data_IF_324321876432
#
_entry.id   IF_324321876432
#
_cell.length_a   1.000
_cell.length_b   1.000
_cell.length_c   1.000
_cell.angle_alpha   90.00
_cell.angle_beta   90.00
_cell.angle_gamma   90.00
#
_symmetry.space_group_name_H-M   'P 1'
#
loop_
_entity.id
_entity.type
_entity.pdbx_description
1 polymer ?
#
# COMPACT_ATOMS: atom_id res chain seq x y z
N UNK A 1 -48.15 28.03 2.95
CA UNK A 1 -48.51 29.35 3.49
C UNK A 1 -48.00 30.11 4.69
N UNK A 2 -47.23 31.01 5.17
CA UNK A 2 -46.46 31.60 4.32
C UNK A 2 -44.58 31.17 4.61
N UNK A 3 -44.02 31.60 3.71
CA UNK A 3 -43.14 32.75 2.98
C UNK A 3 -42.48 33.77 4.27
N UNK A 4 -41.16 33.97 4.36
CA UNK A 4 -40.53 34.51 4.69
C UNK A 4 -39.22 34.45 5.26
N UNK A 5 -37.62 35.26 4.62
CA UNK A 5 -37.63 36.06 4.09
C UNK A 5 -35.80 35.83 3.89
N UNK A 6 -35.65 36.93 2.50
CA UNK A 6 -34.31 37.08 2.63
C UNK A 6 -33.59 37.73 2.91
N UNK A 7 -32.56 37.93 3.98
CA UNK A 7 -31.56 39.10 4.03
C UNK A 7 -30.03 39.12 3.44
N UNK A 8 -29.96 39.56 2.72
CA UNK A 8 -28.23 39.92 1.91
C UNK A 8 -27.94 40.76 2.94
N UNK A 9 -26.61 40.63 2.95
CA UNK A 9 -25.72 41.59 3.76
C UNK A 9 -24.18 41.17 3.74
N UNK A 10 -23.60 41.44 2.94
CA UNK A 10 -22.81 43.26 2.73
C UNK A 10 -21.10 42.72 2.87
N UNK A 11 -20.33 42.92 2.20
CA UNK A 11 -18.76 43.05 1.48
C UNK A 11 -18.45 43.61 2.40
N UNK A 12 -17.04 43.72 3.33
CA UNK A 12 -16.19 44.30 3.43
C UNK A 12 -14.53 43.66 3.24
N UNK A 13 -14.11 43.94 2.27
CA UNK A 13 -12.38 43.45 1.79
C UNK A 13 -11.89 44.81 2.80
N UNK A 14 -10.79 44.62 3.33
CA UNK A 14 -9.83 44.97 3.87
C UNK A 14 -8.67 44.53 3.19
N UNK A 15 -7.12 45.14 2.41
CA UNK A 15 -6.77 45.26 2.31
C UNK A 15 -5.82 45.06 3.44
N UNK A 16 -4.50 43.99 2.57
CA UNK A 16 -3.51 44.43 4.09
C UNK A 16 -2.56 44.15 2.67
N UNK A 17 -1.21 45.62 2.72
CA UNK A 17 -0.32 45.50 1.97
C UNK A 17 0.77 45.27 2.18
N UNK A 18 1.46 44.84 1.73
CA UNK A 18 3.24 44.25 1.28
C UNK A 18 3.86 45.23 2.33
N UNK A 19 5.37 44.90 2.98
CA UNK A 19 6.24 45.75 3.00
C UNK A 19 7.09 44.54 2.54
N UNK A 20 8.19 44.63 1.62
CA UNK A 20 9.43 44.18 0.89
C UNK A 20 10.07 44.89 1.87
N UNK A 21 11.18 43.90 2.99
CA UNK A 21 12.37 44.90 3.34
C UNK A 21 13.43 43.71 2.60
N UNK A 22 14.21 44.43 1.81
CA UNK A 22 15.44 44.55 0.63
C UNK A 22 16.75 43.65 2.15
N UNK A 23 17.31 42.89 2.07
CA UNK A 23 18.45 42.80 3.15
C UNK A 23 19.71 42.71 2.17
N UNK A 24 20.30 43.38 1.75
CA UNK A 24 21.54 43.40 0.97
C UNK A 24 23.15 42.70 1.73
N UNK A 25 23.49 41.41 1.61
CA UNK A 25 24.59 40.90 2.22
C UNK A 25 25.69 41.11 1.66
N UNK A 26 26.99 41.94 1.65
CA UNK A 26 27.91 42.14 0.68
C UNK A 26 29.02 40.60 0.86
N UNK A 27 29.15 40.69 -0.14
CA UNK A 27 30.42 39.45 -0.07
C UNK A 27 31.72 40.15 -0.02
N UNK A 28 32.63 39.85 0.93
CA UNK A 28 33.94 39.74 1.40
C UNK A 28 34.73 38.95 0.50
N UNK A 29 35.19 38.59 -0.23
CA UNK A 29 36.57 38.33 -0.90
C UNK A 29 37.60 38.31 -0.05
N UNK A 30 38.06 36.73 0.94
CA UNK A 30 39.38 36.74 1.81
C UNK A 30 40.25 35.45 0.56
N UNK A 31 41.21 36.32 -0.68
CA UNK A 31 42.63 35.71 -0.86
C UNK A 31 43.20 35.11 0.32
N UNK A 32 43.64 33.76 0.19
CA UNK A 32 44.98 33.25 0.79
C UNK A 32 45.69 32.10 0.07
N UNK A 33 46.77 32.07 0.05
CA UNK A 33 48.03 31.82 -0.78
C UNK A 33 47.97 30.07 -0.81
N UNK A 34 48.61 29.76 -1.78
CA UNK A 34 48.71 28.37 -2.07
C UNK A 34 50.55 27.73 -1.73
N UNK A 35 50.26 27.03 -0.87
CA UNK A 35 51.31 26.09 0.04
C UNK A 35 51.10 24.87 -0.79
N UNK A 36 51.98 24.44 -1.75
CA UNK A 36 52.02 22.72 -1.47
C UNK A 36 52.81 22.35 -0.57
N UNK A 37 52.09 20.91 -0.39
CA UNK A 37 53.12 20.14 0.31
C UNK A 37 53.91 19.12 -0.17
N UNK A 38 55.24 18.80 -0.11
CA UNK A 38 56.36 18.09 -0.35
C UNK A 38 55.57 16.75 -0.86
N UNK A 39 56.24 15.92 -1.90
CA UNK A 39 55.85 14.28 -2.17
C UNK A 39 56.93 13.40 -1.47
N UNK A 40 56.10 12.59 -0.76
CA UNK A 40 56.82 11.56 0.03
C UNK A 40 57.13 10.49 -1.06
N UNK A 41 57.81 9.77 -0.90
CA UNK A 41 57.95 8.55 -1.68
C UNK A 41 57.17 7.59 -1.51
N UNK A 42 56.80 6.65 -2.70
CA UNK A 42 55.83 5.59 -2.81
C UNK A 42 56.53 4.32 -2.47
N UNK A 43 55.98 3.28 -1.77
CA UNK A 43 56.63 2.17 -1.13
C UNK A 43 56.04 0.85 -2.58
N UNK A 44 57.57 0.47 -2.83
CA UNK A 44 57.25 -0.73 -4.30
C UNK A 44 56.34 -1.07 -3.89
N UNK A 45 55.42 -1.81 -4.68
CA UNK A 45 54.36 -2.93 -5.47
C UNK A 45 55.40 -4.32 -5.02
N UNK A 46 54.56 -5.17 -4.41
CA UNK A 46 55.45 -6.67 -4.56
C UNK A 46 54.49 -7.30 -5.94
N UNK A 47 55.52 -8.45 -6.40
CA UNK A 47 55.35 -8.89 -7.64
C UNK A 47 53.85 -9.88 -7.84
N UNK A 48 52.86 -10.05 -9.00
CA UNK A 48 52.18 -10.35 -9.45
C UNK A 48 52.34 -12.36 -8.83
N UNK A 49 51.59 -12.61 -7.73
CA UNK A 49 51.10 -13.99 -7.33
C UNK A 49 49.81 -14.48 -8.65
N UNK A 50 50.45 -15.28 -9.20
CA UNK A 50 49.30 -15.79 -10.22
C UNK A 50 48.12 -16.21 -9.42
N UNK A 51 47.18 -16.04 -9.94
CA UNK A 51 46.09 -16.45 -9.40
C UNK A 51 45.80 -18.15 -10.51
N UNK A 52 45.24 -18.87 -9.58
CA UNK A 52 44.74 -20.22 -9.72
C UNK A 52 43.12 -19.89 -11.02
N UNK A 53 43.56 -20.58 -12.59
CA UNK A 53 42.63 -20.51 -13.42
C UNK A 53 41.62 -21.27 -13.41
N UNK A 54 40.37 -20.98 -12.48
CA UNK A 54 39.62 -21.80 -12.24
C UNK A 54 38.66 -21.42 -13.54
N UNK A 55 38.50 -22.79 -14.36
CA UNK A 55 37.58 -22.83 -15.61
C UNK A 55 36.15 -22.74 -15.34
N UNK A 56 35.54 -21.13 -15.01
CA UNK A 56 34.33 -20.58 -15.05
C UNK A 56 33.92 -21.08 -16.96
N UNK A 57 33.05 -22.19 -17.16
CA UNK A 57 32.30 -22.64 -18.13
C UNK A 57 31.83 -21.26 -18.44
N UNK A 58 31.78 -20.35 -19.55
CA UNK A 58 30.36 -19.46 -19.71
C UNK A 58 29.09 -20.27 -19.74
N UNK A 59 28.52 -19.61 -18.43
CA UNK A 59 26.78 -19.43 -18.43
C UNK A 59 26.33 -20.28 -20.05
N UNK A 60 25.62 -21.16 -20.17
CA UNK A 60 24.96 -21.48 -21.26
C UNK A 60 23.51 -20.91 -21.71
N UNK A 61 23.90 -20.19 -22.87
CA UNK A 61 23.00 -19.13 -23.48
C UNK A 61 21.50 -20.07 -23.79
N UNK A 62 20.72 -20.56 -22.89
CA UNK A 62 19.60 -20.48 -23.12
C UNK A 62 18.88 -20.54 -24.15
N UNK A 63 18.25 -20.82 -25.18
CA UNK A 63 17.56 -20.32 -26.06
C UNK A 63 16.30 -20.00 -25.40
N UNK A 64 15.67 -18.58 -25.89
CA UNK A 64 14.61 -18.23 -25.17
C UNK A 64 13.60 -18.87 -25.54
N UNK A 65 12.87 -19.10 -24.45
CA UNK A 65 11.56 -19.59 -24.41
C UNK A 65 10.67 -19.00 -25.29
N UNK A 66 9.31 -20.29 -25.61
CA UNK A 66 8.27 -19.29 -26.72
C UNK A 66 7.71 -18.35 -26.01
N UNK A 67 7.61 -18.57 -24.74
CA UNK A 67 6.78 -17.39 -23.77
C UNK A 67 7.57 -15.80 -23.83
N UNK A 68 9.19 -16.25 -23.85
CA UNK A 68 9.77 -15.05 -24.01
C UNK A 68 10.30 -14.17 -24.91
N UNK A 69 9.93 -14.94 -26.33
CA UNK A 69 9.52 -14.11 -27.42
C UNK A 69 7.70 -14.17 -27.90
N UNK A 70 6.82 -14.41 -27.28
CA UNK A 70 5.54 -13.55 -26.93
C UNK A 70 5.67 -12.63 -26.07
N UNK A 71 5.97 -12.59 -25.32
CA UNK A 71 6.58 -11.46 -24.37
C UNK A 71 7.27 -10.42 -24.80
N UNK A 72 8.30 -10.48 -25.69
CA UNK A 72 9.16 -9.45 -26.60
C UNK A 72 8.34 -9.03 -27.91
N UNK A 73 7.13 -9.75 -28.16
CA UNK A 73 6.12 -8.94 -29.37
C UNK A 73 5.23 -8.24 -28.39
N UNK A 74 5.02 -8.54 -27.43
CA UNK A 74 3.89 -7.61 -26.42
C UNK A 74 4.66 -6.33 -26.09
N UNK A 75 6.22 -6.59 -25.76
CA UNK A 75 6.77 -5.28 -25.26
C UNK A 75 6.76 -4.40 -26.78
N UNK A 76 7.06 -4.75 -27.51
CA UNK A 76 7.37 -3.95 -29.02
C UNK A 76 5.75 -3.35 -29.19
N UNK A 77 4.91 -3.95 -29.42
CA UNK A 77 3.50 -3.69 -29.35
C UNK A 77 3.07 -2.88 -28.60
N UNK A 78 3.61 -2.31 -27.20
CA UNK A 78 3.46 -1.77 -25.90
C UNK A 78 4.20 -0.05 -26.59
N UNK A 79 5.14 -0.47 -27.22
CA UNK A 79 6.29 0.72 -27.48
C UNK A 79 5.48 1.51 -28.70
N UNK A 80 4.81 0.74 -29.41
CA UNK A 80 4.37 0.85 -30.45
C UNK A 80 2.86 2.42 -30.07
N UNK A 81 1.99 1.24 -28.96
CA UNK A 81 0.70 2.11 -29.01
C UNK A 81 1.42 3.29 -27.89
N UNK A 82 2.72 3.43 -27.30
CA UNK A 82 3.50 4.41 -27.37
C UNK A 82 2.38 5.37 -25.28
N UNK A 83 1.50 4.67 -25.82
CA UNK A 83 0.47 5.19 -23.77
C UNK A 83 0.40 4.38 -23.24
N UNK A 84 -0.20 4.34 -21.98
CA UNK A 84 -0.94 3.70 -21.15
C UNK A 84 -1.79 4.83 -20.22
N UNK A 85 -3.26 4.53 -20.09
CA UNK A 85 -3.81 5.59 -19.43
C UNK A 85 -4.37 4.32 -18.30
N UNK A 86 -4.20 5.10 -16.61
CA UNK A 86 -4.55 4.22 -15.26
C UNK A 86 -5.53 5.17 -14.86
N UNK A 87 -6.86 3.98 -14.44
CA UNK A 87 -7.55 4.89 -13.47
C UNK A 87 -6.98 4.24 -12.28
N UNK A 88 -7.04 5.49 -11.03
CA UNK A 88 -6.14 5.24 -10.06
C UNK A 88 -7.15 6.02 -8.42
N UNK A 89 -7.02 5.05 -7.58
CA UNK A 89 -7.39 6.13 -6.29
C UNK A 89 -6.08 5.83 -5.51
N UNK A 90 -4.86 5.27 -5.76
CA UNK A 90 -3.49 4.88 -5.04
C UNK A 90 -2.60 5.99 -5.51
N UNK A 91 -2.54 6.17 -7.07
CA UNK A 91 -1.17 6.75 -7.68
C UNK A 91 -1.83 8.26 -7.68
N UNK A 92 -1.84 8.69 -6.78
CA UNK A 92 -2.11 10.23 -6.56
C UNK A 92 -1.04 11.29 -6.35
N UNK A 93 -0.68 12.40 -6.61
CA UNK A 93 0.79 13.69 -6.53
C UNK A 93 1.51 12.57 -7.10
N UNK A 94 2.53 13.29 -5.46
CA UNK A 94 3.90 12.44 -6.21
C UNK A 94 4.05 11.46 -6.34
N UNK A 95 3.44 10.19 -5.38
CA UNK A 95 3.35 8.87 -6.15
C UNK A 95 2.89 8.27 -7.79
N UNK A 96 1.81 9.33 -7.86
CA UNK A 96 1.37 9.27 -9.63
C UNK A 96 2.78 9.30 -10.39
N UNK A 97 3.22 10.37 -10.03
CA UNK A 97 4.62 11.11 -10.85
C UNK A 97 5.86 10.24 -10.58
N UNK A 98 5.82 9.52 -9.70
CA UNK A 98 7.26 8.73 -9.43
C UNK A 98 7.19 7.58 -10.43
N UNK A 99 5.92 7.26 -10.22
CA UNK A 99 5.34 5.71 -11.53
C UNK A 99 5.39 6.14 -13.01
N UNK A 100 4.45 7.38 -13.08
CA UNK A 100 4.41 7.52 -14.49
C UNK A 100 5.82 7.51 -14.66
N UNK A 101 7.11 8.71 -14.30
CA UNK A 101 8.48 9.03 -14.70
C UNK A 101 9.36 7.56 -14.37
N UNK A 102 9.25 6.75 -13.72
CA UNK A 102 10.14 5.48 -13.90
C UNK A 102 9.33 4.70 -14.91
N UNK A 103 8.50 4.67 -15.47
CA UNK A 103 8.07 3.91 -16.77
C UNK A 103 7.93 4.22 -18.05
N UNK A 104 7.92 5.65 -17.80
CA UNK A 104 8.25 6.12 -18.95
C UNK A 104 9.90 6.14 -19.13
N UNK A 105 10.72 6.27 -18.51
CA UNK A 105 12.48 6.47 -18.45
C UNK A 105 12.68 4.87 -18.83
N UNK A 106 12.20 3.84 -18.19
CA UNK A 106 12.32 2.58 -18.83
C UNK A 106 11.64 2.15 -20.34
N UNK A 107 10.71 2.48 -20.50
CA UNK A 107 10.09 2.06 -21.46
C UNK A 107 9.89 3.48 -23.25
N UNK A 108 10.00 4.00 -22.50
CA UNK A 108 9.53 5.52 -23.62
C UNK A 108 8.01 5.73 -23.52
N UNK A 109 7.26 5.00 -22.96
CA UNK A 109 5.73 5.04 -22.99
C UNK A 109 5.36 6.04 -22.29
N UNK A 110 4.26 6.83 -22.15
CA UNK A 110 3.58 7.60 -21.73
C UNK A 110 2.54 7.22 -20.64
N UNK A 111 2.83 7.75 -19.33
CA UNK A 111 1.39 6.86 -18.51
C UNK A 111 0.45 7.91 -17.98
N UNK A 112 -0.81 8.36 -18.22
CA UNK A 112 -1.49 9.27 -17.69
C UNK A 112 -2.21 8.42 -16.90
N UNK A 113 -2.03 9.28 -15.82
CA UNK A 113 -2.79 8.66 -14.40
C UNK A 113 -3.69 9.70 -13.95
N UNK A 114 -5.41 8.74 -14.09
CA UNK A 114 -6.64 9.67 -13.92
C UNK A 114 -6.92 9.32 -12.31
N UNK A 115 -6.96 9.75 -11.95
CA UNK A 115 -7.16 9.77 -9.97
C UNK A 115 -8.27 10.09 -10.07
N UNK A 116 -9.00 9.52 -9.01
CA UNK A 116 -10.45 9.49 -8.32
C UNK A 116 -10.86 8.46 -7.48
N UNK A 117 -12.00 9.01 -6.94
CA UNK A 117 -12.57 7.51 -6.18
C UNK A 117 -12.75 6.21 -6.82
N UNK A 118 -12.83 5.35 -6.11
CA UNK A 118 -13.13 4.03 -6.79
C UNK A 118 -14.44 3.55 -7.01
N UNK A 119 -15.48 4.23 -6.18
CA UNK A 119 -16.43 4.11 -6.96
C UNK A 119 -17.04 4.71 -8.03
N UNK A 120 -16.33 6.36 -8.51
CA UNK A 120 -16.24 6.98 -9.72
C UNK A 120 -16.12 6.41 -10.73
N UNK A 121 -14.72 5.39 -10.78
CA UNK A 121 -14.57 4.55 -11.98
C UNK A 121 -14.91 3.41 -12.36
N UNK A 122 -15.84 2.79 -10.92
CA UNK A 122 -16.84 1.73 -11.65
C UNK A 122 -17.86 2.62 -12.69
N UNK A 123 -18.80 4.11 -12.41
CA UNK A 123 -19.50 4.56 -12.94
C UNK A 123 -18.95 4.79 -14.40
N UNK A 124 -17.95 5.41 -14.43
CA UNK A 124 -17.02 5.82 -15.45
C UNK A 124 -17.05 4.80 -16.48
N UNK A 125 -16.55 3.62 -16.35
CA UNK A 125 -15.98 2.47 -17.21
C UNK A 125 -17.80 1.85 -17.75
N UNK A 126 -18.24 2.09 -16.89
CA UNK A 126 -20.09 1.53 -17.25
C UNK A 126 -20.45 2.56 -18.14
N UNK A 127 -20.34 3.87 -18.05
CA UNK A 127 -20.66 4.93 -19.36
C UNK A 127 -19.50 4.39 -20.30
N UNK A 128 -18.66 4.28 -20.31
CA UNK A 128 -17.30 4.35 -21.38
C UNK A 128 -17.99 3.25 -22.54
N UNK A 129 -18.14 1.64 -21.58
CA UNK A 129 -19.05 0.99 -22.01
C UNK A 129 -20.22 0.85 -22.96
N UNK A 130 -21.10 1.75 -22.61
CA UNK A 130 -22.24 1.62 -23.02
C UNK A 130 -22.59 2.85 -24.66
N UNK A 131 -21.45 3.62 -24.74
CA UNK A 131 -21.15 4.57 -25.33
C UNK A 131 -19.97 3.84 -26.50
N UNK A 132 -19.40 2.77 -26.37
CA UNK A 132 -18.68 2.20 -27.27
C UNK A 132 -16.99 2.64 -27.00
N UNK A 133 -17.16 3.29 -26.26
CA UNK A 133 -15.26 4.56 -25.87
C UNK A 133 -14.88 3.97 -24.73
N UNK A 134 -14.36 3.19 -25.03
CA UNK A 134 -13.14 2.20 -23.54
C UNK A 134 -12.29 3.77 -23.71
N UNK A 135 -11.46 4.38 -22.32
CA UNK A 135 -10.38 5.37 -22.79
C UNK A 135 -9.09 4.68 -21.75
N UNK A 136 -9.80 3.61 -20.53
CA UNK A 136 -8.86 3.24 -19.76
C UNK A 136 -7.98 2.08 -19.99
N UNK A 137 -6.88 1.87 -19.77
CA UNK A 137 -6.17 0.56 -20.02
C UNK A 137 -6.08 -0.22 -18.79
N UNK A 138 -5.70 0.13 -17.52
CA UNK A 138 -5.57 -0.23 -16.51
C UNK A 138 -6.35 0.37 -15.61
N UNK A 139 -7.34 -0.24 -14.59
CA UNK A 139 -7.60 -0.03 -13.36
C UNK A 139 -6.78 -0.20 -12.03
N UNK A 140 -6.71 0.40 -11.10
CA UNK A 140 -6.37 0.02 -9.65
C UNK A 140 -7.42 0.27 -8.68
N UNK A 141 -7.69 -0.67 -7.72
CA UNK A 141 -9.17 -0.57 -7.20
C UNK A 141 -9.11 -1.25 -6.09
N UNK A 142 -9.69 -1.41 -4.75
CA UNK A 142 -10.33 -2.17 -4.02
C UNK A 142 -10.57 -3.95 -4.58
N UNK A 143 -10.96 -4.62 -4.28
CA UNK A 143 -10.64 -6.15 -4.96
C UNK A 143 -12.63 -5.88 -5.06
N UNK A 144 -13.31 -5.69 -4.29
CA UNK A 144 -14.78 -5.55 -4.25
C UNK A 144 -15.32 -4.70 -5.84
N UNK A 145 -14.56 -3.56 -5.63
CA UNK A 145 -15.18 -3.08 -7.64
C UNK A 145 -14.34 -3.43 -8.29
N UNK A 146 -13.06 -4.11 -8.38
CA UNK A 146 -12.70 -4.88 -9.42
C UNK A 146 -13.53 -6.17 -9.70
N UNK A 147 -14.09 -6.70 -9.30
CA UNK A 147 -14.85 -8.20 -9.33
C UNK A 147 -15.97 -7.77 -9.85
N UNK A 148 -16.79 -6.27 -9.65
CA UNK A 148 -17.73 -5.79 -10.22
C UNK A 148 -17.70 -5.52 -11.45
N UNK A 149 -16.80 -4.45 -12.06
CA UNK A 149 -16.43 -4.67 -13.83
C UNK A 149 -15.87 -6.17 -14.18
N UNK A 150 -15.32 -7.01 -13.80
CA UNK A 150 -15.31 -8.31 -13.74
C UNK A 150 -16.91 -8.69 -14.60
N UNK A 151 -17.64 -8.72 -13.50
CA UNK A 151 -19.28 -9.79 -13.61
C UNK A 151 -19.81 -8.37 -14.90
N UNK A 152 -19.36 -7.49 -15.30
CA UNK A 152 -20.03 -6.65 -16.39
C UNK A 152 -19.10 -7.02 -17.81
N UNK A 153 -18.02 -7.81 -17.59
CA UNK A 153 -17.09 -7.83 -18.88
C UNK A 153 -15.92 -6.99 -18.83
N UNK A 154 -15.88 -5.72 -17.68
CA UNK A 154 -14.83 -4.92 -18.31
C UNK A 154 -13.41 -5.03 -17.71
N UNK A 155 -13.43 -5.94 -17.39
CA UNK A 155 -11.61 -6.98 -17.20
C UNK A 155 -11.78 -7.79 -17.88
N UNK A 156 -9.96 -8.17 -17.96
CA UNK A 156 -9.36 -9.04 -18.78
C UNK A 156 -8.35 -10.01 -18.08
N UNK A 157 -8.32 -11.17 -18.09
CA UNK A 157 -7.30 -11.92 -17.50
C UNK A 157 -5.69 -12.00 -18.11
N UNK A 158 -4.70 -11.33 -17.32
CA UNK A 158 -3.29 -11.22 -18.55
C UNK A 158 -2.49 -11.75 -17.54
N UNK A 159 -2.58 -12.43 -16.22
CA UNK A 159 -1.57 -12.74 -15.11
C UNK A 159 -0.82 -14.28 -16.06
N UNK A 160 -1.10 -14.75 -16.72
CA UNK A 160 -0.47 -16.50 -17.48
C UNK A 160 0.36 -15.17 -18.54
N UNK A 161 0.25 -14.46 -18.67
CA UNK A 161 1.30 -13.72 -20.21
C UNK A 161 2.32 -13.14 -19.28
N UNK A 162 2.44 -12.61 -18.06
CA UNK A 162 2.80 -11.36 -17.34
C UNK A 162 4.25 -12.46 -16.83
N UNK A 163 5.70 -12.59 -17.39
CA UNK A 163 6.64 -12.98 -17.04
C UNK A 163 7.09 -12.56 -15.05
N UNK A 164 6.77 -11.78 -14.87
CA UNK A 164 6.85 -11.20 -13.13
C UNK A 164 5.95 -12.06 -12.50
N UNK A 165 5.02 -12.96 -12.90
CA UNK A 165 4.31 -13.56 -12.12
C UNK A 165 4.33 -15.01 -12.29
N UNK A 166 5.78 -15.85 -13.05
CA UNK A 166 6.06 -17.09 -12.79
C UNK A 166 6.67 -17.51 -11.66
N UNK A 167 7.37 -16.64 -10.65
CA UNK A 167 7.79 -16.96 -9.59
C UNK A 167 7.09 -17.20 -8.30
N UNK A 168 6.39 -17.90 -7.86
CA UNK A 168 5.25 -17.79 -6.50
C UNK A 168 5.65 -17.31 -5.28
N UNK A 169 7.17 -17.86 -4.97
CA UNK A 169 8.30 -17.88 -3.96
C UNK A 169 8.26 -16.18 -3.48
N UNK A 170 8.76 -15.24 -4.66
CA UNK A 170 8.59 -13.97 -3.77
C UNK A 170 7.56 -13.51 -3.32
N UNK A 171 6.63 -13.87 -3.31
CA UNK A 171 5.16 -12.76 -2.90
C UNK A 171 5.39 -12.93 -1.46
N UNK A 172 4.85 -12.13 -0.58
CA UNK A 172 4.49 -12.11 1.32
C UNK A 172 3.10 -12.56 1.17
N UNK A 173 2.37 -12.75 -0.09
CA UNK A 173 1.14 -13.14 0.08
C UNK A 173 0.20 -14.03 -1.32
N UNK A 174 -0.05 -14.87 -1.29
CA UNK A 174 -0.93 -15.03 -2.94
C UNK A 174 -1.95 -13.78 -3.52
N UNK A 175 -0.85 -12.94 -4.07
CA UNK A 175 -1.64 -12.13 -4.81
C UNK A 175 -2.66 -12.03 -6.05
N UNK A 176 -2.95 -13.58 -6.48
CA UNK A 176 -3.49 -14.35 -7.17
C UNK A 176 -4.74 -14.47 -6.39
N UNK A 177 -5.21 -15.10 -5.39
CA UNK A 177 -5.47 -15.58 -4.51
C UNK A 177 -7.28 -14.94 -4.55
N UNK A 178 -7.36 -13.75 -4.89
CA UNK A 178 -8.35 -13.05 -4.90
C UNK A 178 -9.85 -13.48 -6.12
N UNK A 179 -8.56 -13.83 -6.73
CA UNK A 179 -9.01 -14.10 -8.66
C UNK A 179 -8.51 -15.67 -9.09
N UNK A 180 -8.05 -17.20 -8.25
CA UNK A 180 -7.36 -17.31 -8.64
C UNK A 180 -7.52 -18.29 -9.75
N UNK A 181 -9.24 -18.60 -11.13
CA UNK A 181 -9.29 -18.88 -11.68
C UNK A 181 -8.99 -18.53 -12.84
N UNK A 182 -9.72 -17.02 -13.04
CA UNK A 182 -9.79 -16.15 -14.24
C UNK A 182 -8.46 -14.88 -14.13
N UNK A 183 -7.74 -15.16 -13.29
CA UNK A 183 -6.78 -14.69 -12.70
C UNK A 183 -6.60 -12.80 -13.10
N UNK A 184 -7.72 -11.81 -13.04
CA UNK A 184 -8.08 -10.70 -13.56
C UNK A 184 -7.22 -9.32 -12.49
N UNK A 185 -7.53 -10.15 -10.83
CA UNK A 185 -7.35 -9.39 -10.18
C UNK A 185 -5.46 -9.41 -9.45
N UNK A 186 -4.89 -8.29 -9.73
CA UNK A 186 -3.60 -8.74 -9.52
C UNK A 186 -3.09 -8.16 -8.48
N UNK A 187 -2.97 -8.68 -7.01
CA UNK A 187 -2.40 -7.85 -5.88
C UNK A 187 -1.09 -7.05 -6.08
N UNK A 188 -0.88 -5.52 -6.01
CA UNK A 188 0.31 -4.99 -6.18
C UNK A 188 0.33 -4.23 -4.56
N UNK A 189 -0.83 -4.06 -3.82
CA UNK A 189 0.01 -3.80 -2.14
C UNK A 189 -1.17 -4.02 -1.60
N UNK A 190 -0.73 -4.30 0.06
CA UNK A 190 -1.14 -4.53 1.16
C UNK A 190 -1.49 -3.81 2.25
N UNK A 191 -2.74 -3.60 2.87
CA UNK A 191 -2.84 -3.05 4.03
C UNK A 191 -2.67 -4.05 5.52
N UNK A 192 -2.26 -3.76 6.13
CA UNK A 192 -2.62 -4.90 7.22
C UNK A 192 -2.92 -4.05 8.69
N UNK A 193 -4.37 -4.31 9.78
CA UNK A 193 -4.62 -4.01 10.92
C UNK A 193 -3.71 -4.25 11.95
N UNK A 194 -2.88 -3.53 12.77
CA UNK A 194 -2.25 -3.56 13.84
C UNK A 194 -2.03 -4.81 13.95
N UNK A 195 -1.33 -5.24 15.22
CA UNK A 195 -1.72 -4.66 16.78
C UNK A 195 -0.08 -3.21 16.42
N UNK A 196 -0.38 -2.35 17.40
CA UNK A 196 0.83 -1.52 17.59
C UNK A 196 1.09 -1.48 18.70
N UNK A 197 2.12 -1.53 19.60
CA UNK A 197 1.95 -0.89 21.04
C UNK A 197 2.85 0.91 20.87
N UNK A 198 2.38 1.22 22.10
CA UNK A 198 3.35 2.50 22.70
C UNK A 198 4.29 1.82 23.47
N UNK A 199 5.76 2.30 22.72
CA UNK A 199 7.16 1.24 23.62
C UNK A 199 7.29 1.57 24.72
N UNK A 200 7.19 3.81 25.14
CA UNK A 200 6.86 3.60 26.65
C UNK A 200 6.10 2.73 27.74
N UNK A 201 5.30 1.98 27.49
CA UNK A 201 4.20 1.84 28.18
C UNK A 201 4.33 -0.19 28.37
N UNK A 202 4.87 -0.60 26.83
CA UNK A 202 4.94 -1.91 26.62
C UNK A 202 6.41 -2.53 26.38
N UNK A 203 7.04 -2.77 27.21
CA UNK A 203 8.71 -3.22 27.22
C UNK A 203 9.15 -4.57 26.14
N UNK A 204 10.25 -4.32 25.44
CA UNK A 204 10.63 -5.60 24.58
C UNK A 204 10.60 -6.52 25.37
N UNK A 205 9.72 -8.41 24.55
CA UNK A 205 9.41 -9.38 25.32
C UNK A 205 8.02 -9.24 25.80
N UNK A 206 7.45 -8.07 26.38
CA UNK A 206 5.90 -8.42 27.33
C UNK A 206 5.03 -8.14 25.59
N UNK A 207 5.42 -7.87 24.24
CA UNK A 207 4.40 -8.00 23.18
C UNK A 207 3.60 -9.36 23.12
N UNK A 208 1.76 -9.05 23.69
CA UNK A 208 1.50 -9.74 23.12
C UNK A 208 1.71 -10.42 21.48
N UNK A 209 1.77 -12.42 21.35
CA UNK A 209 2.42 -13.15 20.25
C UNK A 209 1.01 -13.48 19.66
N UNK A 210 -0.03 -14.24 19.88
CA UNK A 210 -0.85 -14.52 19.70
C UNK A 210 -2.72 -13.52 20.26
N UNK A 211 -3.42 -14.22 19.00
CA UNK A 211 -5.08 -13.50 19.57
C UNK A 211 -5.50 -13.85 21.08
N UNK A 212 -5.21 -14.88 21.15
CA UNK A 212 -5.16 -15.63 22.52
C UNK A 212 -4.60 -14.73 23.81
N UNK A 213 -3.42 -13.89 23.32
CA UNK A 213 -2.55 -12.89 24.55
C UNK A 213 -3.18 -11.30 25.02
N UNK A 214 -4.05 -11.60 23.85
CA UNK A 214 -5.15 -10.16 24.48
C UNK A 214 -5.79 -10.79 25.28
N UNK A 215 -6.51 -11.64 25.68
CA UNK A 215 -7.11 -11.98 26.70
C UNK A 215 -6.74 -11.78 28.39
N UNK A 216 -4.98 -11.80 28.27
CA UNK A 216 -4.30 -12.04 29.51
C UNK A 216 -4.77 -10.27 30.13
N UNK A 217 -5.24 -10.99 31.84
CA UNK A 217 -5.62 -9.84 32.47
C UNK A 217 -4.49 -8.84 32.69
N UNK A 218 -3.26 -8.70 32.46
CA UNK A 218 -2.62 -7.83 32.22
C UNK A 218 -2.94 -6.40 31.36
N UNK A 219 -3.40 -6.90 30.06
CA UNK A 219 -4.03 -6.37 28.95
C UNK A 219 -5.09 -5.56 29.31
N UNK A 220 -6.15 -5.65 30.71
CA UNK A 220 -7.41 -4.91 30.97
C UNK A 220 -6.90 -3.66 31.30
N UNK A 221 -8.24 -2.60 30.27
CA UNK A 221 -8.05 -1.16 30.72
C UNK A 221 -6.47 -0.68 29.74
N UNK A 222 -6.14 -1.77 28.67
CA UNK A 222 -4.96 -1.07 28.09
C UNK A 222 -4.95 -1.15 26.67
N UNK A 223 -5.86 -1.61 25.90
CA UNK A 223 -6.38 -1.72 24.57
C UNK A 223 -7.03 -0.25 24.21
N UNK A 224 -6.59 -0.39 22.99
CA UNK A 224 -7.36 0.72 21.91
C UNK A 224 -8.16 -0.33 20.88
N UNK A 225 -9.38 0.20 20.26
CA UNK A 225 -10.11 0.14 19.18
C UNK A 225 -10.85 1.44 18.46
N UNK A 226 -11.15 1.15 17.23
CA UNK A 226 -12.06 1.61 16.34
C UNK A 226 -13.09 1.78 16.93
N UNK A 227 -13.99 2.72 17.40
CA UNK A 227 -15.06 2.36 17.57
C UNK A 227 -16.26 1.82 16.49
N UNK A 228 -16.85 0.94 17.13
CA UNK A 228 -17.76 -0.22 16.08
C UNK A 228 -19.01 0.41 15.75
N UNK A 229 -18.96 1.65 16.24
CA UNK A 229 -20.93 1.87 15.23
C UNK A 229 -20.30 3.23 14.50
N UNK A 230 -18.80 3.84 14.12
CA UNK A 230 -18.47 4.56 13.35
C UNK A 230 -17.52 3.89 12.24
N UNK A 231 -17.30 2.90 12.43
CA UNK A 231 -15.94 1.64 11.64
C UNK A 231 -16.09 0.34 11.48
N UNK A 232 -16.05 -0.18 10.19
CA UNK A 232 -16.27 -1.81 10.13
C UNK A 232 -14.51 -2.07 10.46
N UNK A 233 -13.82 -1.08 11.14
CA UNK A 233 -12.85 -2.00 11.05
C UNK A 233 -12.49 -3.09 11.90
N UNK A 234 -13.18 -3.63 13.18
CA UNK A 234 -12.70 -4.36 14.03
C UNK A 234 -13.40 -5.26 13.02
N UNK A 235 -14.78 -5.63 12.79
CA UNK A 235 -15.01 -6.28 11.30
C UNK A 235 -14.22 -7.14 10.58
N UNK A 236 -13.93 -5.81 9.84
CA UNK A 236 -12.30 -6.54 8.77
C UNK A 236 -11.45 -7.14 9.42
N UNK A 237 -10.91 -7.41 10.45
CA UNK A 237 -9.81 -8.28 11.32
C UNK A 237 -10.74 -9.17 11.50
N UNK A 238 -11.90 -9.44 12.64
CA UNK A 238 -12.35 -10.60 12.88
C UNK A 238 -13.32 -11.39 12.06
N UNK A 239 -13.57 -11.02 10.69
CA UNK A 239 -14.23 -11.82 10.03
C UNK A 239 -13.12 -12.79 9.33
N UNK A 240 -12.20 -12.47 9.41
CA UNK A 240 -11.27 -13.22 8.14
C UNK A 240 -10.72 -13.85 9.24
N UNK A 241 -10.59 -13.76 10.54
CA UNK A 241 -9.92 -14.81 11.72
C UNK A 241 -11.13 -15.68 11.88
N UNK A 242 -12.30 -15.59 11.50
CA UNK A 242 -13.33 -16.08 12.15
C UNK A 242 -13.82 -17.91 11.00
N UNK A 243 -13.53 -16.91 10.06
CA UNK A 243 -13.50 -17.70 8.57
C UNK A 243 -11.90 -18.53 8.62
N UNK A 244 -11.35 -18.42 9.20
CA UNK A 244 -9.69 -19.17 9.09
C UNK A 244 -9.71 -19.94 10.56
N UNK A 245 -10.77 -19.75 11.82
CA UNK A 245 -10.64 -20.52 12.84
C UNK A 245 -9.64 -20.06 13.54
N UNK A 246 -9.19 -19.13 13.40
CA UNK A 246 -8.07 -18.25 13.99
C UNK A 246 -8.76 -17.92 15.51
N UNK A 247 -10.06 -17.12 15.38
CA UNK A 247 -10.86 -17.02 16.48
C UNK A 247 -11.82 -17.54 16.46
N UNK A 248 -13.01 -17.12 17.46
CA UNK A 248 -14.38 -17.79 18.38
C UNK A 248 -14.92 -16.33 18.05
N UNK A 249 -16.37 -16.61 18.49
CA UNK A 249 -16.91 -15.61 19.05
C UNK A 249 -16.95 -15.03 20.58
N UNK A 250 -16.81 -16.19 21.03
CA UNK A 250 -16.41 -16.07 22.30
C UNK A 250 -15.14 -15.85 22.67
N UNK A 251 -14.04 -16.07 22.19
CA UNK A 251 -13.11 -15.06 22.22
C UNK A 251 -13.19 -13.55 21.93
N UNK A 252 -14.00 -12.97 20.67
CA UNK A 252 -14.71 -11.49 20.76
C UNK A 252 -15.22 -11.19 21.54
N UNK A 253 -16.55 -12.47 22.60
CA UNK A 253 -16.59 -11.77 23.73
C UNK A 253 -15.83 -11.52 25.02
N UNK A 254 -14.90 -12.72 25.03
CA UNK A 254 -14.23 -12.60 26.22
C UNK A 254 -13.08 -10.80 26.08
N UNK A 255 -13.02 -11.10 24.53
CA UNK A 255 -12.07 -9.80 24.56
C UNK A 255 -13.11 -8.36 24.67
N UNK A 256 -14.11 -8.36 24.43
CA UNK A 256 -14.79 -6.56 24.97
C UNK A 256 -14.55 -6.70 26.64
N UNK A 257 -14.53 -8.02 27.12
CA UNK A 257 -14.37 -7.60 28.91
C UNK A 257 -12.77 -7.32 29.00
N UNK A 258 -12.30 -7.08 28.32
CA UNK A 258 -11.24 -6.46 28.82
C UNK A 258 -10.92 -4.90 28.86
N UNK A 259 -12.09 -4.63 28.86
CA UNK A 259 -11.92 -3.19 29.09
C UNK A 259 -11.71 -2.19 27.47
N UNK A 260 -11.69 -2.08 27.20
CA UNK A 260 -11.17 -1.81 25.56
C UNK A 260 -12.16 -0.63 25.47
N UNK A 261 -10.88 0.86 25.36
CA UNK A 261 -11.38 2.12 24.98
C UNK A 261 -11.31 2.41 23.28
N UNK A 262 -12.67 3.07 23.02
CA UNK A 262 -12.64 3.39 21.59
C UNK A 262 -12.20 4.49 21.15
N UNK A 263 -12.35 4.81 20.31
CA UNK A 263 -11.46 5.84 19.37
C UNK A 263 -12.70 6.21 18.27
N UNK A 264 -12.01 7.45 17.82
CA UNK A 264 -13.63 7.91 16.84
C UNK A 264 -13.14 7.10 15.30
N UNK A 265 -11.93 7.40 14.87
CA UNK A 265 -10.98 7.36 13.54
C UNK A 265 -9.77 6.48 13.99
N UNK A 266 -9.22 6.13 12.86
CA UNK A 266 -7.69 5.82 12.90
C UNK A 266 -6.88 6.74 13.24
N UNK A 267 -7.04 8.30 12.86
CA UNK A 267 -6.26 8.86 13.20
C UNK A 267 -6.43 9.07 14.40
N UNK A 268 -7.27 9.35 15.20
CA UNK A 268 -7.36 9.43 16.56
C UNK A 268 -6.84 8.40 17.62
N UNK A 269 -7.13 7.33 17.17
CA UNK A 269 -6.99 5.67 17.34
C UNK A 269 -4.57 6.15 17.58
N UNK A 270 -4.35 6.26 16.78
CA UNK A 270 -2.79 6.86 16.41
C UNK A 270 -2.17 7.72 17.52
N UNK A 271 -3.17 8.61 17.93
CA UNK A 271 -2.75 9.92 18.61
C UNK A 271 -2.86 9.41 19.90
N UNK A 272 -4.13 8.64 20.38
CA UNK A 272 -4.13 8.52 21.68
C UNK A 272 -2.92 7.13 22.23
N UNK A 273 -3.21 6.50 21.38
CA UNK A 273 -1.48 5.46 21.70
C UNK A 273 -0.93 6.27 21.61
N UNK A 274 0.16 7.46 20.73
CA UNK A 274 0.90 8.09 20.54
C UNK A 274 1.34 8.45 22.34
N UNK A 275 0.36 9.21 22.65
CA UNK A 275 -0.05 10.06 23.91
C UNK A 275 -0.17 8.69 25.32
N UNK A 276 0.07 7.73 24.74
CA UNK A 276 0.25 6.72 26.04
C UNK A 276 -1.05 6.72 26.62
N UNK A 277 -1.96 6.93 26.25
CA UNK A 277 -3.66 6.83 26.82
C UNK A 277 -4.01 5.38 26.89
N UNK A 278 -3.49 4.16 26.26
CA UNK A 278 -3.50 2.85 26.18
C UNK A 278 -1.95 2.41 25.86
N UNK A 279 -1.92 1.10 25.62
CA UNK A 279 -0.91 0.94 25.36
C UNK A 279 -0.79 -0.05 24.17
N UNK A 280 -1.75 -0.68 23.63
CA UNK A 280 -1.84 -1.15 22.49
C UNK A 280 -3.37 -0.47 21.90
N UNK A 281 -3.38 -1.19 20.29
CA UNK A 281 -4.17 -0.73 19.59
C UNK A 281 -3.92 -2.67 18.80
N UNK A 282 -5.35 -3.17 17.84
CA UNK A 282 -5.32 -3.17 16.82
C UNK A 282 -6.63 -3.52 15.95
N UNK A 283 -6.72 -2.24 15.28
CA UNK A 283 -8.12 -1.79 14.57
C UNK A 283 -7.51 -0.76 13.88
N UNK A 284 -6.28 -0.30 13.73
CA UNK A 284 -5.78 1.08 12.77
C UNK A 284 -4.97 0.28 11.66
N UNK A 285 -4.88 0.80 10.74
CA UNK A 285 -4.28 0.72 9.00
C UNK A 285 -2.71 0.80 9.33
N UNK A 286 -1.75 0.21 8.71
CA UNK A 286 -0.22 0.41 8.89
C UNK A 286 0.18 1.46 8.42
N UNK A 287 -0.75 2.22 6.93
CA UNK A 287 -0.39 3.44 6.77
C UNK A 287 -0.34 4.69 7.72
N UNK A 288 -1.08 4.60 8.74
CA UNK A 288 -1.71 5.99 9.58
C UNK A 288 -0.54 5.86 10.25
N UNK A 289 -0.17 4.41 11.30
CA UNK A 289 0.64 4.57 12.23
C UNK A 289 2.01 4.80 11.25
N UNK A 290 2.65 4.36 10.38
CA UNK A 290 3.86 5.00 9.60
C UNK A 290 3.98 6.63 9.25
N UNK A 291 2.95 6.88 9.64
CA UNK A 291 3.01 8.48 9.63
C UNK A 291 3.73 9.56 11.12
N UNK A 292 2.77 8.75 11.89
CA UNK A 292 2.92 8.82 13.19
C UNK A 292 4.42 8.75 13.52
N UNK A 293 4.65 7.12 13.81
CA UNK A 293 6.53 7.17 13.94
C UNK A 293 7.13 8.01 12.94
N UNK A 294 7.14 8.35 11.88
CA UNK A 294 7.72 9.04 11.01
C UNK A 294 7.64 10.78 11.85
N UNK A 295 7.06 10.98 12.51
CA UNK A 295 7.27 12.50 13.16
C UNK A 295 8.12 12.31 14.67
N UNK A 296 8.44 10.23 14.99
CA UNK A 296 9.13 10.52 16.67
C UNK A 296 7.73 10.30 17.30
N UNK A 297 6.69 9.19 17.18
CA UNK A 297 5.84 8.88 18.10
C UNK A 297 6.42 7.81 18.17
N UNK A 298 6.33 7.24 19.98
CA UNK A 298 6.50 5.88 20.98
C UNK A 298 6.10 5.15 20.23
N UNK A 299 5.98 4.83 18.84
CA UNK A 299 4.94 3.79 18.54
C UNK A 299 5.66 2.21 17.57
N UNK A 300 4.97 1.49 17.62
CA UNK A 300 5.98 0.11 16.87
C UNK A 300 5.17 -0.55 17.00
N UNK A 301 5.24 -1.15 15.58
CA UNK A 301 4.00 -2.83 15.27
C UNK A 301 4.55 -4.12 15.63
N UNK A 302 4.33 -4.62 15.71
CA UNK A 302 4.47 -6.34 16.90
C UNK A 302 4.16 -7.21 15.66
N UNK A 303 5.04 -8.37 15.67
CA UNK A 303 4.48 -9.14 15.08
C UNK A 303 3.68 -10.41 15.49
N UNK A 304 3.00 -11.08 15.22
CA UNK A 304 1.89 -12.05 15.44
C UNK A 304 1.95 -12.64 14.20
N UNK A 305 1.51 -14.25 14.52
CA UNK A 305 0.66 -15.62 13.79
C UNK A 305 -0.48 -14.67 12.96
N UNK A 306 -0.92 -15.10 11.91
CA UNK A 306 -2.51 -14.91 11.39
C UNK A 306 -2.54 -13.53 10.84
N UNK A 307 -1.89 -13.11 10.51
CA UNK A 307 -1.75 -11.38 9.79
C UNK A 307 -2.72 -11.69 8.71
N UNK A 308 -3.81 -11.00 9.47
CA UNK A 308 -4.90 -10.09 8.13
C UNK A 308 -4.48 -9.76 7.36
N UNK A 309 -4.14 -9.16 6.31
CA UNK A 309 -3.91 -8.26 4.72
C UNK A 309 -5.24 -8.42 4.00
N UNK A 310 -5.29 -7.10 3.90
CA UNK A 310 -6.28 -6.56 2.74
C UNK A 310 -5.51 -6.04 1.65
N UNK A 311 -5.48 -6.67 0.38
CA UNK A 311 -5.06 -6.03 -0.81
C UNK A 311 -6.07 -5.17 -1.69
N UNK A 312 -5.22 -4.66 -2.28
CA UNK A 312 -5.32 -3.50 -3.72
C UNK A 312 -4.74 -4.15 -5.06
N UNK A 313 -6.13 -4.32 -5.68
CA UNK A 313 -5.42 -5.13 -6.89
C UNK A 313 -5.44 -4.07 -8.01
N UNK A 314 -4.70 -4.40 -9.27
CA UNK A 314 -4.45 -4.00 -10.36
C UNK A 314 -4.94 -4.87 -11.63
N UNK A 315 -5.86 -4.08 -12.26
CA UNK A 315 -6.18 -5.45 -13.35
C UNK A 315 -6.65 -4.24 -14.94
N UNK A 316 -6.52 -4.98 -16.19
CA UNK A 316 -6.55 -4.81 -17.41
C UNK A 316 -7.68 -4.74 -17.57
N UNK A 317 -8.14 -3.29 -18.49
CA UNK A 317 -9.64 -3.31 -19.04
C UNK A 317 -9.64 -3.40 -20.05
N UNK A 318 -10.93 -4.80 -20.06
CA UNK A 318 -11.68 -5.26 -21.69
C UNK A 318 -11.56 -4.28 -22.30
N UNK A 319 -11.27 -4.17 -23.56
CA UNK A 319 -11.41 -3.60 -24.63
C UNK A 319 -10.73 -2.00 -24.69
N UNK A 320 -9.87 -2.27 -23.84
CA UNK A 320 -8.32 -1.04 -23.73
C UNK A 320 -7.72 -0.73 -25.12
N UNK A 321 -7.51 0.38 -25.28
CA UNK A 321 -7.23 1.61 -26.38
C UNK A 321 -5.68 1.02 -26.56
N UNK A 322 -4.64 0.70 -25.57
CA UNK A 322 -3.65 0.11 -24.76
C UNK A 322 -3.34 -1.22 -24.78
N UNK A 323 -3.93 -2.05 -25.39
CA UNK A 323 -3.86 -3.57 -24.71
C UNK A 323 -2.48 -4.05 -24.33
N UNK A 324 -1.44 -4.09 -25.08
CA UNK A 324 0.14 -4.25 -24.93
C UNK A 324 0.62 -3.74 -23.90
N UNK A 325 0.40 -2.02 -24.07
CA UNK A 325 0.98 -1.07 -22.61
C UNK A 325 0.48 -1.62 -21.19
N UNK A 326 -1.09 -1.88 -21.38
CA UNK A 326 -1.66 -2.30 -20.28
C UNK A 326 -0.91 -3.75 -19.82
N UNK A 327 -0.64 -4.61 -20.54
CA UNK A 327 0.15 -5.48 -20.26
C UNK A 327 1.56 -5.83 -19.24
N UNK A 328 2.22 -4.56 -20.28
CA UNK A 328 3.53 -4.32 -19.43
C UNK A 328 3.54 -3.67 -18.81
N UNK A 329 2.62 -2.36 -18.37
CA UNK A 329 2.59 -1.47 -17.09
C UNK A 329 2.63 -2.91 -16.35
N UNK A 330 1.36 -3.30 -16.01
CA UNK A 330 0.97 -4.43 -15.46
C UNK A 330 1.93 -5.34 -14.58
N UNK A 331 3.05 -5.81 -15.45
CA UNK A 331 4.24 -6.73 -15.32
C UNK A 331 5.44 -5.39 -14.73
N UNK A 332 5.76 -4.62 -15.17
CA UNK A 332 6.45 -3.54 -14.43
C UNK A 332 5.75 -3.01 -13.25
N UNK A 333 5.03 -2.89 -13.17
CA UNK A 333 4.25 -2.61 -11.44
C UNK A 333 4.70 -3.23 -10.48
N UNK A 334 4.72 -5.12 -10.99
CA UNK A 334 4.49 -5.67 -10.19
C UNK A 334 6.03 -6.46 -9.99
N UNK A 335 7.15 -5.84 -10.70
CA UNK A 335 8.05 -6.21 -11.15
C UNK A 335 9.21 -5.85 -9.41
N UNK A 336 10.14 -6.02 -9.37
CA UNK A 336 11.19 -5.46 -8.07
C UNK A 336 11.68 -4.15 -8.39
N UNK A 337 11.66 -3.86 -9.81
CA UNK A 337 12.07 -1.97 -9.53
C UNK A 337 10.46 -1.08 -9.62
N UNK A 338 9.66 -1.22 -10.40
CA UNK A 338 8.08 -1.11 -10.05
C UNK A 338 7.80 -0.62 -8.39
N UNK A 339 7.74 -2.09 -7.82
CA UNK A 339 7.70 -2.45 -6.55
C UNK A 339 8.39 -1.33 -5.57
N UNK A 340 9.86 -1.15 -5.77
CA UNK A 340 10.80 -0.55 -5.18
C UNK A 340 10.08 1.26 -5.61
N UNK A 341 10.26 1.35 -6.42
CA UNK A 341 9.20 2.99 -7.00
C UNK A 341 7.72 3.18 -5.90
N UNK A 342 7.24 1.98 -6.16
CA UNK A 342 5.97 2.32 -5.22
C UNK A 342 5.94 2.43 -3.88
N UNK A 343 6.88 1.34 -3.54
CA UNK A 343 7.03 1.43 -2.06
C UNK A 343 7.71 2.78 -1.24
N UNK A 344 8.52 3.58 -1.78
CA UNK A 344 9.21 4.50 -1.69
C UNK A 344 8.30 5.69 -1.76
N UNK A 345 7.75 5.91 -2.78
CA UNK A 345 6.98 7.10 -3.09
C UNK A 345 5.56 6.99 -1.88
N UNK A 346 5.01 5.57 -1.85
CA UNK A 346 3.67 5.73 -1.11
C UNK A 346 4.48 5.55 0.67
N UNK A 347 5.56 5.54 0.74
CA UNK A 347 5.87 4.83 2.17
C UNK A 347 5.54 3.73 2.52
N UNK A 348 4.86 2.99 1.40
CA UNK A 348 4.33 1.65 1.79
C UNK A 348 5.29 -0.01 2.07
N UNK A 349 4.84 -1.29 2.36
CA UNK A 349 5.71 -2.53 2.29
C UNK A 349 5.33 -2.78 0.63
N UNK A 350 6.05 -3.65 0.48
CA UNK A 350 5.80 -4.12 -1.00
C UNK A 350 5.51 -5.81 -1.01
N UNK A 351 4.21 -6.05 -1.65
CA UNK A 351 4.03 -6.86 -1.77
C UNK A 351 4.84 -8.28 -2.29
N UNK A 352 6.29 -7.98 -2.30
CA UNK A 352 7.71 -8.80 -2.87
C UNK A 352 8.69 -8.88 -1.67
N UNK A 353 9.23 -10.00 -1.58
CA UNK A 353 10.10 -10.05 -0.46
C UNK A 353 11.44 -9.68 -0.41
N UNK A 354 11.66 -9.70 -2.11
CA UNK A 354 12.90 -9.01 -2.54
C UNK A 354 13.00 -7.67 -2.96
N UNK A 355 11.95 -6.85 -2.13
CA UNK A 355 12.24 -5.55 -2.25
C UNK A 355 12.22 -4.88 -1.02
N UNK A 356 13.44 -3.97 -0.68
CA UNK A 356 13.72 -2.95 0.20
C UNK A 356 12.20 -2.14 1.10
N UNK A 357 12.12 -2.62 1.99
CA UNK A 357 11.21 -1.81 2.81
C UNK A 357 11.91 -0.25 3.41
N UNK A 358 11.63 0.75 2.85
CA UNK A 358 11.59 1.90 2.93
C UNK A 358 11.38 2.55 4.66
N UNK A 359 10.33 1.70 4.99
CA UNK A 359 9.57 2.25 6.20
C UNK A 359 10.48 2.41 7.40
N UNK A 360 10.16 3.16 8.27
CA UNK A 360 11.46 3.63 9.41
C UNK A 360 10.54 1.91 9.76
N UNK A 361 11.97 1.45 10.68
CA UNK A 361 11.81 -0.01 11.10
C UNK A 361 10.76 -0.57 12.31
N UNK A 362 10.73 0.77 13.20
CA UNK A 362 9.36 0.62 13.89
C UNK A 362 8.05 0.47 13.26
N UNK A 363 7.37 0.52 12.14
CA UNK A 363 6.48 0.69 10.94
C UNK A 363 6.57 -0.09 10.15
N UNK A 364 7.89 -1.30 10.08
CA UNK A 364 7.49 -2.32 9.43
C UNK A 364 6.73 -3.81 9.79
N UNK A 365 6.10 -4.51 9.46
CA UNK A 365 4.90 -5.03 10.15
C UNK A 365 6.11 -6.96 9.20
N UNK A 366 5.92 -7.23 10.16
CA UNK A 366 6.26 -8.82 9.89
C UNK A 366 5.27 -9.56 9.52
N UNK A 367 4.75 -10.08 8.69
CA UNK A 367 3.74 -11.23 7.51
C UNK A 367 4.26 -12.09 7.86
N UNK A 368 3.25 -12.87 9.05
CA UNK A 368 3.55 -14.10 8.94
C UNK A 368 1.74 -15.10 9.21
N UNK A 369 2.02 -15.87 8.29
CA UNK A 369 0.78 -16.63 8.23
C UNK A 369 -0.89 -15.76 7.68
N UNK A 370 -0.34 -15.69 6.43
CA UNK A 370 -0.95 -14.11 6.47
C UNK A 370 -1.96 -14.72 5.73
N UNK A 371 -3.79 -14.44 6.30
CA UNK A 371 -4.89 -13.75 5.90
C UNK A 371 -5.45 -13.58 5.10
N UNK A 372 -5.41 -13.58 3.93
CA UNK A 372 -6.34 -12.48 2.91
C UNK A 372 -7.78 -12.26 3.07
N UNK A 373 -7.79 -10.79 3.27
CA UNK A 373 -9.39 -10.41 3.11
C UNK A 373 -9.77 -10.62 1.93
N UNK A 374 -11.00 -11.75 1.67
CA UNK A 374 -11.94 -11.75 0.70
C UNK A 374 -12.82 -10.62 0.68
N UNK A 375 -13.21 -10.53 -1.14
CA UNK A 375 -14.43 -9.74 -1.10
C UNK A 375 -15.52 -10.18 -0.24
N UNK A 376 -16.16 -11.63 0.21
CA UNK A 376 -16.98 -12.59 0.69
C UNK A 376 -16.87 -11.96 2.31
N UNK A 377 -15.82 -11.70 2.86
CA UNK A 377 -15.26 -11.05 4.01
C UNK A 377 -15.92 -9.33 3.85
N UNK A 378 -15.18 -8.90 3.04
CA UNK A 378 -15.79 -7.13 3.12
C UNK A 378 -17.63 -7.02 3.16
N UNK A 379 -17.98 -8.24 2.21
CA UNK A 379 -19.33 -8.00 2.09
C UNK A 379 -20.24 -7.74 3.33
N UNK A 380 -19.40 -9.18 4.06
CA UNK A 380 -19.86 -10.06 5.18
C UNK A 380 -19.63 -8.95 6.69
N UNK A 381 -18.66 -7.81 6.55
CA UNK A 381 -18.11 -6.99 7.16
C UNK A 381 -18.96 -5.88 7.02
N UNK A 382 -19.04 -5.17 6.06
CA UNK A 382 -20.24 -4.36 5.75
C UNK A 382 -21.76 -4.62 6.34
N UNK A 383 -22.01 -5.80 6.06
CA UNK A 383 -23.66 -6.20 6.57
C UNK A 383 -23.55 -6.68 7.76
N UNK A 384 -22.63 -6.97 8.52
CA UNK A 384 -22.88 -7.12 10.04
C UNK A 384 -22.80 -6.18 10.57
N UNK A 385 -21.87 -4.93 10.32
CA UNK A 385 -21.44 -3.31 10.58
C UNK A 385 -23.08 -2.60 10.49
N UNK A 386 -23.36 -3.12 9.59
CA UNK A 386 -25.24 -2.24 9.11
C UNK A 386 -26.08 -2.85 10.03
N UNK A 387 -25.78 -3.97 10.39
CA UNK A 387 -26.97 -4.82 11.28
C UNK A 387 -26.19 -4.58 12.94
N UNK A 388 -25.38 -4.06 13.12
CA UNK A 388 -24.90 -3.37 14.66
C UNK A 388 -24.45 -4.57 15.09
N UNK A 389 -23.81 -5.61 14.56
CA UNK A 389 -23.29 -7.11 15.34
C UNK A 389 -22.60 -7.45 16.59
N UNK A 390 -21.49 -6.68 16.22
CA UNK A 390 -20.10 -6.21 17.24
C UNK A 390 -20.95 -5.64 18.88
N UNK A 391 -21.86 -4.56 18.30
CA UNK A 391 -22.81 -4.18 19.41
C UNK A 391 -23.68 -5.66 20.24
N UNK A 392 -24.33 -5.70 19.53
CA UNK A 392 -25.47 -6.75 19.94
C UNK A 392 -24.32 -7.81 20.42
N UNK A 393 -23.47 -8.40 19.93
CA UNK A 393 -22.98 -10.14 20.87
C UNK A 393 -21.95 -8.99 21.94
N UNK A 394 -21.80 -7.56 22.23
CA UNK A 394 -21.49 -7.09 23.28
C UNK A 394 -22.17 -6.74 24.56
N UNK A 395 -23.68 -6.80 23.75
CA UNK A 395 -24.39 -6.43 25.20
C UNK A 395 -24.71 -4.90 24.88
N UNK A 396 -24.09 -4.45 23.65
CA UNK A 396 -24.59 -2.54 23.60
C UNK A 396 -25.87 -2.25 23.14
N UNK A 397 -26.81 -1.84 23.90
CA UNK A 397 -27.88 -0.68 22.90
C UNK A 397 -27.71 0.35 22.28
#
# INVERSE_FOLDING_TARGET
MPLLDVKRGGCLMKRFMLMIGFLTLAVLAACSPNTSPASTPSPALPAPVSAPTSNISPPTSQSPTSQDAAWTKIVEAARREGNVTVYSYNLTGDVGLAISRAFNERYGIHVDIITGKGAEFIQRLLTEKRIGGIVGDVIDNNPANVKLLKGEGLTTGIADELPVLRDKNIWVADILGLDPQDKHLLGFNFSTYGPWINTNLVKPGDEPKDWKDYLDPRWKGKMLATNPTTSAGLLNIFIPLLREKAIDEDYIKALYKQDIRFSSNYPDDAAMLSRGERSITFSATDSVYAQFIAQGAPIKSIERDNTVLTLTVVAAISGAPHPNAARLFANWFLSPEGQTVWAKAASVGSVRKDVTDFRPEAARIKVRNPIITTNEDTDLAAKLFQQQWLNKLWGRQ
#
